data_IF_751529894500
#
_entry.id   IF_751529894500
#
_cell.length_a   1.000
_cell.length_b   1.000
_cell.length_c   1.000
_cell.angle_alpha   90.00
_cell.angle_beta   90.00
_cell.angle_gamma   90.00
#
_symmetry.space_group_name_H-M   'P 1'
#
loop_
_entity.id
_entity.type
_entity.pdbx_description
1 polymer ?
#
# COMPACT_ATOMS: atom_id res chain seq x y z
N UNK A 1 -12.64 -3.43 -3.49
CA UNK A 1 -11.67 -3.95 -2.10
C UNK A 1 -10.47 -3.66 -2.51
N UNK A 2 -9.69 -2.97 -1.75
CA UNK A 2 -8.58 -2.20 -1.47
C UNK A 2 -7.36 -3.16 -1.10
N UNK A 3 -6.09 -2.15 -1.57
CA UNK A 3 -5.09 -2.82 -1.84
C UNK A 3 -4.71 -3.53 -0.07
N UNK A 4 -5.11 -2.50 0.60
CA UNK A 4 -5.15 -2.73 2.08
C UNK A 4 -5.27 -3.74 2.76
N UNK A 5 -6.78 -4.34 2.51
CA UNK A 5 -7.49 -5.58 2.71
C UNK A 5 -6.59 -6.51 2.14
N UNK A 6 -6.13 -7.04 0.95
CA UNK A 6 -5.60 -7.75 -0.01
C UNK A 6 -4.09 -8.13 0.40
N UNK A 7 -3.26 -7.39 1.16
CA UNK A 7 -1.93 -7.24 1.70
C UNK A 7 -2.44 -7.67 2.89
N UNK A 8 -3.53 -7.83 3.86
CA UNK A 8 -3.83 -8.17 4.76
C UNK A 8 -3.78 -9.29 4.88
N UNK A 9 -5.11 -9.74 3.79
CA UNK A 9 -5.25 -11.70 3.69
C UNK A 9 -4.54 -12.25 3.29
N UNK A 10 -2.97 -11.76 2.41
CA UNK A 10 -2.39 -12.12 2.39
C UNK A 10 -1.30 -12.68 3.39
N UNK A 11 -0.81 -11.64 4.33
CA UNK A 11 -0.32 -11.42 5.97
C UNK A 11 -1.09 -12.55 6.73
N UNK A 12 -2.36 -12.84 6.66
CA UNK A 12 -3.00 -14.01 7.27
C UNK A 12 -2.27 -15.09 6.91
N UNK A 13 -2.38 -15.46 5.83
CA UNK A 13 -1.57 -16.66 5.37
C UNK A 13 -0.02 -16.98 5.30
N UNK A 14 0.69 -15.78 5.89
CA UNK A 14 1.69 -16.15 5.90
C UNK A 14 2.36 -16.15 7.45
N UNK A 15 1.87 -15.77 8.32
CA UNK A 15 2.09 -15.72 9.67
C UNK A 15 2.32 -16.65 10.17
N UNK A 16 3.33 -17.41 10.76
CA UNK A 16 2.86 -18.74 11.38
C UNK A 16 2.82 -18.77 12.88
N UNK A 17 2.45 -19.85 13.65
CA UNK A 17 1.72 -20.06 14.83
C UNK A 17 2.90 -19.23 15.82
N UNK A 18 1.59 -18.38 16.91
CA UNK A 18 2.59 -17.89 18.34
C UNK A 18 3.07 -16.07 17.46
N UNK A 19 2.67 -15.75 16.24
CA UNK A 19 2.39 -14.12 15.42
C UNK A 19 1.37 -13.75 15.31
N UNK A 20 1.54 -12.52 15.82
CA UNK A 20 -0.09 -11.27 15.52
C UNK A 20 -0.96 -12.29 15.99
N UNK A 21 -1.33 -13.12 17.00
CA UNK A 21 -2.45 -13.67 17.16
C UNK A 21 -3.88 -13.14 17.69
N UNK A 22 -3.49 -11.39 18.19
CA UNK A 22 -4.65 -10.86 18.83
C UNK A 22 -4.78 -9.45 18.25
N UNK A 23 -5.23 -8.18 18.58
CA UNK A 23 -5.47 -7.48 17.93
C UNK A 23 -4.51 -6.32 17.13
N UNK A 24 -2.92 -6.63 17.36
CA UNK A 24 -1.89 -6.56 16.42
C UNK A 24 -2.44 -6.75 15.50
N UNK A 25 -2.79 -7.72 15.18
CA UNK A 25 -2.87 -8.02 13.41
C UNK A 25 -3.65 -7.44 13.06
N UNK A 26 -4.47 -6.59 13.25
CA UNK A 26 -5.52 -5.09 12.47
C UNK A 26 -4.22 -4.25 12.56
N UNK A 27 -3.30 -3.96 14.15
CA UNK A 27 -2.87 -2.74 14.16
C UNK A 27 -1.48 -2.93 12.37
N UNK A 28 -1.16 -3.77 12.07
CA UNK A 28 0.03 -3.61 11.00
C UNK A 28 -0.61 -3.05 9.55
N UNK A 29 -2.06 -3.25 9.57
CA UNK A 29 -2.42 -2.56 8.65
C UNK A 29 -3.92 -1.01 8.75
N UNK A 30 -4.16 -0.99 9.71
CA UNK A 30 -5.71 -0.25 10.16
C UNK A 30 -5.20 0.40 11.17
N UNK A 31 -4.14 0.32 12.30
CA UNK A 31 -3.62 1.65 13.39
C UNK A 31 -2.84 2.75 12.58
N UNK A 32 -4.20 3.63 12.53
CA UNK A 32 -3.08 5.12 12.60
C UNK A 32 -1.85 5.24 13.14
N UNK A 33 -0.48 5.45 12.36
CA UNK A 33 0.53 5.96 13.08
C UNK A 33 1.09 6.90 14.54
N UNK A 34 0.69 6.28 15.58
CA UNK A 34 1.02 7.50 16.43
C UNK A 34 2.22 8.41 16.74
N UNK A 35 2.85 8.43 15.68
CA UNK A 35 4.24 9.44 15.04
C UNK A 35 3.54 10.03 13.91
N UNK A 36 4.77 10.80 13.31
CA UNK A 36 4.62 10.78 12.46
C UNK A 36 4.95 10.39 11.01
N UNK A 37 4.48 10.23 10.04
CA UNK A 37 4.03 9.30 9.06
C UNK A 37 4.65 9.66 7.88
N UNK A 38 6.22 9.25 7.72
CA UNK A 38 7.12 9.41 7.23
C UNK A 38 6.93 9.64 5.64
N UNK A 39 5.72 9.57 5.08
CA UNK A 39 5.38 9.56 3.75
C UNK A 39 4.40 10.78 3.53
N UNK A 40 3.91 11.67 5.05
CA UNK A 40 3.05 12.84 5.23
C UNK A 40 3.79 14.29 4.21
N UNK A 41 4.72 14.48 4.37
CA UNK A 41 5.69 15.57 3.69
C UNK A 41 5.57 15.48 2.08
N UNK A 42 6.28 13.78 1.83
CA UNK A 42 5.91 13.42 0.36
C UNK A 42 5.02 13.18 -0.35
N UNK A 43 3.61 12.87 0.28
CA UNK A 43 2.31 12.88 -0.01
C UNK A 43 1.46 14.03 -0.56
N UNK A 44 2.12 15.10 -0.28
CA UNK A 44 1.50 16.75 -0.19
C UNK A 44 1.41 16.89 -1.40
N UNK A 45 2.65 16.44 -2.56
CA UNK A 45 2.90 16.65 -3.67
C UNK A 45 2.47 15.45 -4.41
N UNK A 46 1.28 15.60 -5.75
CA UNK A 46 0.89 14.59 -6.82
C UNK A 46 2.69 13.83 -7.27
N UNK A 47 3.57 14.18 -7.49
CA UNK A 47 4.80 13.63 -7.88
C UNK A 47 5.38 13.09 -6.91
N UNK A 48 5.15 13.25 -5.09
CA UNK A 48 5.41 12.32 -4.38
C UNK A 48 4.57 11.01 -3.89
N UNK A 49 2.89 11.26 -4.18
CA UNK A 49 2.22 10.11 -4.53
C UNK A 49 2.54 9.44 -5.03
N UNK A 50 2.77 9.94 -6.62
CA UNK A 50 3.40 8.85 -7.53
C UNK A 50 4.44 8.04 -6.84
N UNK A 51 5.83 8.60 -6.96
CA UNK A 51 6.62 8.22 -5.89
C UNK A 51 6.32 7.12 -5.44
N UNK A 52 5.44 7.08 -4.02
CA UNK A 52 4.98 6.49 -2.85
C UNK A 52 4.52 5.04 -3.51
N UNK A 53 3.79 5.34 -4.80
CA UNK A 53 2.89 4.45 -5.40
C UNK A 53 4.01 3.31 -6.18
N UNK A 54 4.29 4.30 -6.26
CA UNK A 54 5.85 3.36 -7.53
C UNK A 54 6.96 2.70 -6.55
N UNK A 55 7.12 2.98 -5.16
CA UNK A 55 7.97 2.64 -4.19
C UNK A 55 7.09 0.98 -3.42
N UNK A 56 5.83 1.10 -3.13
CA UNK A 56 4.94 0.32 -2.68
C UNK A 56 5.46 -0.41 -3.63
N UNK A 57 4.62 -0.40 -5.25
CA UNK A 57 5.29 -1.46 -6.23
C UNK A 57 5.86 -2.39 -6.52
N UNK A 58 7.49 -1.65 -6.36
CA UNK A 58 8.19 -2.54 -6.47
C UNK A 58 8.88 -3.17 -5.21
N UNK A 59 8.35 -2.56 -3.84
CA UNK A 59 8.29 -3.63 -2.80
C UNK A 59 7.55 -5.13 -3.28
N UNK A 60 6.48 -4.95 -3.44
CA UNK A 60 5.54 -5.99 -4.03
C UNK A 60 6.02 -7.18 -4.73
N UNK A 61 7.03 -6.71 -5.84
CA UNK A 61 7.66 -7.04 -6.64
C UNK A 61 9.08 -7.77 -6.07
N UNK A 62 9.14 -7.49 -5.23
CA UNK A 62 10.51 -7.97 -4.47
C UNK A 62 10.55 -8.91 -3.62
N UNK A 63 9.37 -9.03 -3.41
CA UNK A 63 9.19 -9.92 -2.15
C UNK A 63 8.19 -11.07 -2.76
N UNK A 64 7.15 -10.78 -3.61
CA UNK A 64 6.18 -11.80 -4.43
C UNK A 64 6.35 -12.21 -5.50
N UNK A 65 6.41 -13.35 -5.90
CA UNK A 65 6.43 -14.06 -7.06
C UNK A 65 5.61 -13.45 -8.37
N UNK A 66 5.98 -13.47 -9.55
CA UNK A 66 5.09 -13.23 -10.33
C UNK A 66 3.94 -13.70 -10.80
N UNK A 67 2.61 -13.71 -9.90
CA UNK A 67 1.36 -14.88 -10.18
C UNK A 67 0.02 -13.76 -10.48
N UNK A 68 -0.87 -14.29 -10.50
CA UNK A 68 -2.16 -13.87 -11.04
C UNK A 68 -2.64 -12.84 -9.76
N UNK A 69 -2.86 -12.98 -8.41
CA UNK A 69 -3.26 -11.78 -7.35
C UNK A 69 -2.22 -11.02 -7.09
N UNK A 70 -0.80 -10.95 -7.53
CA UNK A 70 -0.17 -10.09 -7.21
C UNK A 70 -0.19 -8.95 -8.74
N UNK A 71 -0.25 -9.62 -9.92
CA UNK A 71 -0.96 -9.04 -11.04
C UNK A 71 -1.90 -8.14 -11.10
N UNK A 72 -3.16 -8.22 -10.49
CA UNK A 72 -3.93 -7.26 -9.78
C UNK A 72 -3.95 -6.00 -9.20
N UNK A 73 -2.91 -6.50 -8.40
CA UNK A 73 -2.28 -5.70 -7.01
C UNK A 73 -1.43 -4.82 -7.79
N UNK A 74 -0.66 -5.06 -8.76
CA UNK A 74 -0.10 -3.86 -9.25
C UNK A 74 -0.59 -3.42 -10.33
N UNK A 75 -1.41 -3.77 -10.88
CA UNK A 75 -2.53 -3.43 -11.62
C UNK A 75 -3.36 -1.92 -11.12
N UNK A 76 -4.14 -2.22 -10.33
CA UNK A 76 -4.34 -0.89 -9.19
C UNK A 76 -3.99 -0.16 -8.67
N UNK A 77 -2.36 -0.38 -8.40
CA UNK A 77 -1.33 0.61 -8.09
C UNK A 77 -1.38 1.48 -9.16
N UNK A 78 -0.83 0.68 -10.37
CA UNK A 78 -0.85 1.56 -11.79
C UNK A 78 -1.99 2.60 -12.18
N UNK A 79 -3.59 2.20 -11.90
CA UNK A 79 -4.40 2.56 -11.98
C UNK A 79 -4.35 3.77 -10.81
N UNK A 80 -4.06 3.93 -10.12
CA UNK A 80 -4.16 5.10 -9.12
C UNK A 80 -2.96 6.16 -9.63
N UNK A 81 -1.82 5.87 -10.38
CA UNK A 81 -0.47 6.53 -10.56
C UNK A 81 -1.46 7.55 -11.90
N UNK A 82 -2.18 6.47 -12.82
CA UNK A 82 -2.46 7.28 -13.88
C UNK A 82 -3.83 8.42 -13.31
N UNK A 83 -4.64 8.20 -11.98
CA UNK A 83 -5.65 8.65 -11.59
C UNK A 83 -5.14 9.94 -11.22
N UNK A 84 -3.86 9.78 -10.18
CA UNK A 84 -3.25 11.08 -9.59
C UNK A 84 -2.72 11.64 -10.75
N UNK A 85 -1.79 10.98 -11.83
CA UNK A 85 -1.13 11.54 -12.75
C UNK A 85 -2.45 12.52 -13.80
N UNK A 86 -3.77 12.75 -13.80
CA UNK A 86 -4.90 13.02 -14.21
C UNK A 86 -5.49 13.97 -13.33
N UNK A 87 -5.32 14.54 -12.00
CA UNK A 87 -5.98 15.05 -11.00
C UNK A 87 -4.83 16.26 -11.45
N UNK A 88 -5.96 17.74 -11.53
CA UNK A 88 -5.79 18.99 -11.71
C UNK A 88 -5.41 19.40 -10.40
N UNK A 89 -4.27 20.02 -10.35
CA UNK A 89 -3.92 20.99 -9.24
C UNK A 89 -5.42 21.43 -8.28
N UNK A 90 -5.41 21.52 -7.20
CA UNK A 90 -6.41 21.89 -6.26
C UNK A 90 -5.72 22.86 -6.32
N UNK A 91 -6.87 24.43 -6.92
CA UNK A 91 -6.61 25.44 -6.41
C UNK A 91 -6.52 26.15 -4.93
N UNK A 92 -6.13 26.62 -4.31
CA UNK A 92 -6.16 27.17 -2.96
C UNK A 92 -6.65 26.87 -1.82
#
# INVERSE_FOLDING_TARGET
MIVRSNLEDWMAKEIGPGQLEGPEFFDVYYREHEGENPFRAQAATREGLVAILGSLKAKLQAVYPDYAPLRQELDRIDMSVKLVGRMKPTQG
#
